data_IF_377322176289
#
_entry.id   IF_377322176289
#
_cell.length_a   1.000
_cell.length_b   1.000
_cell.length_c   1.000
_cell.angle_alpha   90.00
_cell.angle_beta   90.00
_cell.angle_gamma   90.00
#
_symmetry.space_group_name_H-M   'P 1'
#
loop_
_entity.id
_entity.type
_entity.pdbx_description
1 polymer ?
#
# COMPACT_ATOMS: atom_id res chain seq x y z
N UNK A 1 8.45 -6.16 -17.66
CA UNK A 1 8.74 -6.41 -16.35
C UNK A 1 9.69 -5.26 -16.39
N UNK A 2 8.97 -4.09 -15.31
CA UNK A 2 10.61 -3.43 -15.15
C UNK A 2 11.56 -3.77 -14.06
N UNK A 3 12.79 -3.56 -14.63
CA UNK A 3 14.02 -3.64 -13.79
C UNK A 3 14.15 -3.04 -12.23
N UNK A 4 14.71 -3.20 -11.73
CA UNK A 4 14.95 -2.22 -9.96
C UNK A 4 15.77 -0.88 -10.80
N UNK A 5 16.65 -0.96 -11.88
CA UNK A 5 17.04 0.30 -12.54
C UNK A 5 15.90 1.28 -12.88
N UNK A 6 15.04 0.29 -13.43
CA UNK A 6 13.88 1.17 -14.15
C UNK A 6 12.77 1.78 -13.23
N UNK A 7 12.97 1.25 -12.51
CA UNK A 7 11.92 1.69 -11.10
C UNK A 7 12.90 2.92 -10.22
N UNK A 8 14.36 2.56 -10.15
CA UNK A 8 15.17 3.73 -9.61
C UNK A 8 15.24 5.20 -10.27
N UNK A 9 15.47 4.96 -11.61
CA UNK A 9 15.05 6.29 -12.51
C UNK A 9 14.37 6.64 -12.62
N UNK A 10 12.63 5.99 -12.53
CA UNK A 10 11.55 6.97 -12.10
C UNK A 10 11.37 7.02 -10.79
N UNK A 11 11.80 6.63 -9.81
CA UNK A 11 11.65 6.96 -8.38
C UNK A 11 12.54 8.08 -7.98
N UNK A 12 13.88 8.54 -9.08
CA UNK A 12 14.52 9.27 -8.91
C UNK A 12 13.65 10.90 -9.72
N UNK A 13 13.46 10.43 -10.17
CA UNK A 13 12.87 11.59 -11.53
C UNK A 13 11.72 12.26 -11.10
N UNK A 14 10.49 11.58 -10.31
CA UNK A 14 9.49 11.87 -9.84
C UNK A 14 8.78 11.70 -8.50
N UNK A 15 10.39 11.35 -7.33
CA UNK A 15 9.54 11.40 -6.55
C UNK A 15 10.05 11.65 -5.22
N UNK A 16 9.53 13.02 -4.42
CA UNK A 16 10.17 14.05 -3.94
C UNK A 16 11.32 13.13 -2.48
N UNK A 17 10.29 12.13 -1.68
CA UNK A 17 11.08 11.38 -0.45
C UNK A 17 11.68 9.91 -0.67
N UNK A 18 12.41 9.65 -1.51
CA UNK A 18 12.95 8.98 -1.93
C UNK A 18 13.46 8.01 -0.94
N UNK A 19 13.22 8.59 0.00
CA UNK A 19 14.68 7.85 1.31
C UNK A 19 14.04 6.36 1.62
N UNK A 20 12.92 6.16 1.79
CA UNK A 20 12.45 4.58 1.71
C UNK A 20 13.31 3.58 0.67
N UNK A 21 13.47 4.13 -0.64
CA UNK A 21 14.06 3.68 -1.35
C UNK A 21 15.29 3.34 -1.10
N UNK A 22 16.07 4.72 -1.04
CA UNK A 22 17.71 4.48 -0.49
C UNK A 22 17.77 3.88 0.15
N UNK A 23 17.34 3.85 1.54
CA UNK A 23 17.88 3.35 2.67
C UNK A 23 17.50 1.29 2.69
N UNK A 24 16.61 1.11 1.55
CA UNK A 24 16.16 -0.45 1.39
C UNK A 24 17.25 -1.60 0.86
N UNK A 25 17.60 -2.42 1.51
CA UNK A 25 18.45 -3.55 1.09
C UNK A 25 17.95 -4.60 0.35
N UNK A 26 16.17 -4.71 0.15
CA UNK A 26 15.77 -5.71 -0.43
C UNK A 26 14.77 -5.55 -1.58
N UNK A 27 15.51 -4.68 -2.47
CA UNK A 27 14.57 -3.55 -3.54
C UNK A 27 13.84 -4.42 -4.39
N UNK A 28 14.43 -5.67 -4.87
CA UNK A 28 14.11 -6.47 -5.88
C UNK A 28 13.13 -7.31 -5.25
N UNK A 29 13.06 -7.57 -3.21
CA UNK A 29 11.91 -8.01 -3.11
C UNK A 29 10.92 -7.38 -3.02
N UNK A 30 10.98 -5.99 -2.61
CA UNK A 30 9.55 -5.02 -2.65
C UNK A 30 9.36 -5.33 -4.14
N UNK A 31 10.09 -5.19 -5.25
CA UNK A 31 9.44 -5.03 -6.60
C UNK A 31 8.68 -6.13 -6.74
N UNK A 32 9.16 -7.62 -6.29
CA UNK A 32 8.10 -8.96 -7.19
C UNK A 32 6.98 -8.41 -6.01
N UNK A 33 7.36 -8.25 -4.66
CA UNK A 33 5.51 -8.49 -3.84
C UNK A 33 4.72 -6.91 -4.36
N UNK A 34 5.49 -5.76 -4.61
CA UNK A 34 4.63 -5.09 -5.31
C UNK A 34 4.08 -5.53 -6.25
N UNK A 35 4.46 -5.93 -7.61
CA UNK A 35 4.02 -6.78 -9.25
C UNK A 35 3.22 -7.79 -8.22
N UNK A 36 3.39 -8.73 -7.42
CA UNK A 36 2.51 -9.80 -7.35
C UNK A 36 1.09 -9.31 -6.83
N UNK A 37 1.27 -8.66 -5.86
CA UNK A 37 0.22 -7.88 -5.20
C UNK A 37 -0.65 -6.79 -6.12
N UNK A 38 -0.37 -5.95 -6.85
CA UNK A 38 -1.07 -5.49 -7.90
C UNK A 38 -1.47 -6.04 -9.08
N UNK A 39 -1.13 -7.17 -9.40
CA UNK A 39 -1.74 -8.29 -10.18
C UNK A 39 -2.78 -8.81 -9.85
N UNK A 40 -2.92 -9.46 -8.38
CA UNK A 40 -3.62 -9.96 -7.65
C UNK A 40 -4.85 -9.38 -7.31
N UNK A 41 -4.91 -8.00 -7.30
CA UNK A 41 -5.80 -6.62 -6.59
C UNK A 41 -6.14 -6.07 -7.74
N UNK A 42 -5.33 -5.75 -9.20
CA UNK A 42 -5.94 -5.05 -10.65
C UNK A 42 -5.50 -5.75 -11.79
N UNK A 43 -5.66 -7.27 -11.65
CA UNK A 43 -5.60 -7.82 -12.90
C UNK A 43 -5.70 -7.89 -14.37
N UNK A 44 -6.60 -6.70 -14.43
CA UNK A 44 -7.03 -6.04 -16.13
C UNK A 44 -6.45 -4.88 -16.05
N UNK A 45 -5.57 -4.50 -15.02
CA UNK A 45 -4.71 -3.35 -15.16
C UNK A 45 -3.67 -2.77 -15.73
N UNK A 46 -3.22 -2.39 -16.58
CA UNK A 46 -1.72 -2.63 -17.18
C UNK A 46 -0.97 -1.38 -15.61
N UNK A 47 0.27 -2.28 -15.53
CA UNK A 47 0.96 -2.06 -14.44
C UNK A 47 2.02 -1.05 -14.84
N UNK A 48 1.73 0.18 -15.23
CA UNK A 48 3.43 1.14 -15.52
C UNK A 48 4.13 1.14 -14.35
N UNK A 49 5.52 1.89 -14.88
CA UNK A 49 6.63 1.82 -14.14
C UNK A 49 6.05 3.41 -12.83
N UNK A 50 5.25 3.80 -12.97
CA UNK A 50 5.13 5.01 -11.91
C UNK A 50 3.45 4.21 -11.21
N UNK A 51 3.49 2.99 -11.29
CA UNK A 51 1.96 2.83 -10.47
C UNK A 51 3.11 1.61 -9.85
N UNK A 52 3.95 0.58 -10.20
CA UNK A 52 4.58 -0.05 -9.55
C UNK A 52 5.78 0.42 -8.71
N UNK A 53 6.45 2.05 -9.21
CA UNK A 53 6.75 2.76 -8.25
C UNK A 53 6.33 3.07 -6.61
N UNK A 54 5.02 3.73 -6.66
CA UNK A 54 4.81 4.03 -5.62
C UNK A 54 4.06 2.84 -4.57
N UNK A 55 3.77 1.90 -5.31
CA UNK A 55 3.21 0.00 -4.17
C UNK A 55 5.05 -0.01 -3.91
N UNK A 56 5.84 0.03 -4.71
CA UNK A 56 7.28 -0.37 -4.08
C UNK A 56 7.84 0.38 -3.00
N UNK A 57 7.24 1.54 -2.92
CA UNK A 57 8.04 2.49 -1.42
C UNK A 57 6.95 2.24 -0.85
N UNK A 58 5.57 1.77 -1.15
CA UNK A 58 4.74 2.02 0.27
C UNK A 58 5.26 -0.02 0.91
N UNK A 59 5.31 -0.89 -0.07
CA UNK A 59 5.86 -1.67 0.48
C UNK A 59 7.13 -1.66 1.58
N UNK A 60 8.26 -0.67 0.88
CA UNK A 60 9.29 -0.82 1.76
C UNK A 60 8.99 0.36 2.85
N UNK A 61 8.30 1.27 2.75
CA UNK A 61 7.61 2.09 3.81
C UNK A 61 6.96 1.11 4.45
N UNK A 62 6.41 -0.21 4.68
CA UNK A 62 5.51 -0.73 5.48
C UNK A 62 7.13 -1.57 6.55
N UNK A 63 8.64 -1.59 6.24
CA UNK A 63 9.42 -2.29 6.46
C UNK A 63 9.80 -1.54 8.08
N UNK A 64 9.58 -0.22 7.96
CA UNK A 64 9.92 0.54 9.34
C UNK A 64 9.04 1.32 9.43
N UNK A 65 8.62 1.24 11.15
CA UNK A 65 7.71 1.61 11.89
C UNK A 65 7.52 3.65 11.68
N UNK A 66 8.90 3.64 11.78
CA UNK A 66 9.14 4.82 11.86
C UNK A 66 8.71 5.62 11.02
N UNK A 67 9.07 5.98 9.77
CA UNK A 67 9.12 6.29 8.18
C UNK A 67 7.33 6.43 8.14
N UNK A 68 6.78 5.51 8.81
CA UNK A 68 5.30 5.67 8.84
C UNK A 68 4.27 6.56 8.98
N UNK A 69 4.90 7.08 10.01
CA UNK A 69 4.21 8.44 11.25
C UNK A 69 4.76 9.86 10.44
N UNK A 70 5.77 9.88 9.47
CA UNK A 70 5.96 11.09 9.17
C UNK A 70 5.58 11.84 7.77
N UNK A 71 4.96 10.83 7.19
CA UNK A 71 4.31 11.47 5.82
C UNK A 71 2.49 11.50 6.20
N UNK A 72 1.90 11.48 7.41
CA UNK A 72 1.32 11.22 7.41
C UNK A 72 0.38 12.24 8.62
N UNK A 73 2.02 13.58 8.45
CA UNK A 73 1.76 15.25 9.05
C UNK A 73 1.45 15.11 10.60
N UNK A 74 1.93 14.58 11.42
CA UNK A 74 2.17 14.40 12.48
C UNK A 74 2.86 15.19 12.89
N UNK A 75 3.11 16.19 13.65
CA UNK A 75 3.65 17.01 14.59
C UNK A 75 3.25 16.69 16.25
N UNK A 76 4.51 16.26 16.89
CA UNK A 76 4.12 15.71 18.39
C UNK A 76 3.41 15.43 19.10
N UNK A 77 4.08 14.57 20.49
CA UNK A 77 3.45 14.04 21.51
C UNK A 77 2.65 14.68 22.32
N UNK A 78 1.99 14.65 23.15
CA UNK A 78 1.05 15.12 24.13
C UNK A 78 0.53 14.29 24.89
N UNK A 79 0.76 14.45 26.39
CA UNK A 79 -0.21 13.41 27.05
C UNK A 79 -1.66 13.40 27.24
N UNK A 80 -2.63 12.69 27.56
CA UNK A 80 -4.26 12.91 27.63
C UNK A 80 -4.63 11.00 26.61
N UNK A 81 -4.86 10.42 27.67
CA UNK A 81 -5.80 9.24 27.45
C UNK A 81 -6.49 9.40 26.24
N UNK A 82 -6.37 9.29 25.26
CA UNK A 82 -7.16 8.62 24.18
C UNK A 82 -5.66 8.00 22.81
N UNK A 83 -6.22 6.31 23.30
CA UNK A 83 -5.79 5.49 23.03
C UNK A 83 -6.61 5.33 21.17
N UNK A 84 -5.92 6.11 20.47
CA UNK A 84 -5.92 5.72 19.05
C UNK A 84 -5.92 4.36 18.86
N UNK A 85 -6.55 3.23 18.36
CA UNK A 85 -6.62 2.02 18.08
C UNK A 85 -6.29 2.27 16.21
N UNK A 86 -5.60 1.29 16.27
CA UNK A 86 -5.19 1.29 14.47
C UNK A 86 -5.85 1.03 13.96
N UNK A 87 -6.98 1.27 13.17
CA UNK A 87 -7.64 0.47 12.08
C UNK A 87 -6.76 -0.12 10.78
N UNK A 88 -6.66 -1.59 11.02
CA UNK A 88 -5.99 -2.02 9.68
C UNK A 88 -4.96 -1.17 8.26
N UNK A 89 -4.09 -1.56 8.08
CA UNK A 89 -3.32 -0.32 6.89
C UNK A 89 -3.80 -1.24 5.63
N UNK A 90 -4.67 -0.20 4.95
CA UNK A 90 -4.78 -0.13 3.51
C UNK A 90 -3.49 -1.24 2.92
N UNK A 91 -3.72 -2.03 2.32
CA UNK A 91 -2.95 -2.49 1.82
C UNK A 91 -1.83 -2.36 0.38
N UNK A 92 -2.94 -1.25 -0.29
CA UNK A 92 -2.61 -0.36 -1.63
C UNK A 92 -2.33 0.78 -1.48
N UNK A 93 -1.01 1.26 -2.12
CA UNK A 93 -0.86 2.59 -2.13
C UNK A 93 -2.24 4.09 -2.39
N UNK A 94 -1.94 4.98 -2.03
CA UNK A 94 -2.62 5.65 -2.25
C UNK A 94 -2.81 6.50 -3.71
N UNK A 95 -1.59 6.68 -3.92
CA UNK A 95 -1.58 6.96 -5.37
C UNK A 95 -2.22 6.07 -6.12
N UNK A 96 -1.43 4.92 -6.20
CA UNK A 96 -2.22 3.63 -6.82
C UNK A 96 -3.67 3.30 -6.81
N UNK A 97 -4.22 3.90 -5.77
CA UNK A 97 -5.76 3.75 -5.41
C UNK A 97 -6.43 5.04 -6.66
N UNK A 98 -5.90 6.18 -6.27
CA UNK A 98 -6.01 7.09 -6.83
C UNK A 98 -6.21 7.09 -8.55
N UNK A 99 -5.13 6.45 -9.16
CA UNK A 99 -4.95 5.71 -10.29
C UNK A 99 -6.04 4.86 -11.25
N UNK A 100 -5.50 3.65 -9.82
CA UNK A 100 -6.73 2.56 -10.51
C UNK A 100 -7.88 2.53 -9.87
N UNK A 101 -8.30 3.31 -8.87
CA UNK A 101 -9.67 3.04 -8.24
C UNK A 101 -9.73 1.89 -6.97
N UNK A 102 -10.49 1.40 -6.81
CA UNK A 102 -11.14 0.65 -5.78
C UNK A 102 -10.13 -0.71 -5.93
N UNK A 103 -9.68 -1.54 -5.05
CA UNK A 103 -8.73 -2.55 -5.71
C UNK A 103 -10.27 -4.41 -5.20
N UNK A 104 -10.06 -5.28 -5.93
CA UNK A 104 -10.58 -6.00 -6.35
C UNK A 104 -11.15 -6.96 -4.62
N UNK A 105 -10.51 -7.08 -3.88
CA UNK A 105 -10.71 -7.28 -2.52
C UNK A 105 -11.77 -6.86 -2.21
N UNK A 106 -11.61 -5.24 -1.81
CA UNK A 106 -12.74 -4.59 -1.23
C UNK A 106 -14.08 -4.64 -2.17
N UNK A 107 -14.14 -4.50 -3.44
CA UNK A 107 -15.06 -5.69 -4.13
C UNK A 107 -15.84 -6.94 -3.75
N UNK A 108 -14.70 -7.76 -3.46
CA UNK A 108 -15.09 -9.05 -3.02
C UNK A 108 -15.65 -8.71 -1.70
N UNK A 109 -15.49 -8.11 -0.91
CA UNK A 109 -15.77 -7.96 0.67
C UNK A 109 -17.07 -7.44 0.30
N UNK A 110 -17.30 -6.63 0.15
CA UNK A 110 -18.74 -6.10 -0.25
C UNK A 110 -19.76 -6.62 -1.11
N UNK A 111 -19.39 -7.86 -2.18
CA UNK A 111 -20.00 -8.92 -2.18
C UNK A 111 -20.55 -9.91 -1.54
N UNK A 112 -19.68 -10.27 -0.80
CA UNK A 112 -20.13 -11.48 0.02
C UNK A 112 -21.19 -11.03 1.18
N UNK A 113 -22.62 -11.52 0.90
CA UNK A 113 -23.90 -11.28 1.75
C UNK A 113 -23.05 -11.67 3.02
N UNK A 114 -23.42 -11.32 3.89
CA UNK A 114 -23.65 -11.51 5.55
C UNK A 114 -24.41 -12.59 5.63
N UNK A 115 -24.25 -13.89 5.50
CA UNK A 115 -25.84 -14.81 5.63
C UNK A 115 -25.84 -14.36 7.29
N UNK A 116 -26.82 -13.98 7.75
CA UNK A 116 -27.48 -13.65 8.92
C UNK A 116 -28.37 -14.90 8.82
N UNK A 117 -27.86 -16.07 9.51
CA UNK A 117 -28.49 -17.36 9.59
C UNK A 117 -29.58 -16.99 10.57
N UNK A 118 -30.45 -16.17 10.47
CA UNK A 118 -31.93 -16.31 11.74
C UNK A 118 -32.23 -17.51 11.64
N UNK A 119 -31.85 -18.59 12.65
CA UNK A 119 -32.60 -19.26 12.79
C UNK A 119 -33.15 -19.71 14.30
N UNK A 120 -34.61 -19.56 13.81
CA UNK A 120 -35.74 -19.39 14.72
C UNK A 120 -35.54 -19.88 16.34
N UNK A 121 -36.07 -20.03 17.39
CA UNK A 121 -36.27 -20.86 18.58
C UNK A 121 -37.54 -21.34 18.05
N UNK A 122 -37.74 -22.60 18.28
CA UNK A 122 -38.78 -23.23 18.17
C UNK A 122 -38.69 -24.44 19.11
#
# INVERSE_FOLDING_TARGET
>A
MPTVEDINAWIQGNVLDTKSWEDASRKEVALVQAERNLKRWYPNAELTNEIISYQVIWELQGLDPVLKYGKQGIKAISEGQDRIDYLERDKVAPEVREILGVPLYELEEIESPVILEGGILL
#
